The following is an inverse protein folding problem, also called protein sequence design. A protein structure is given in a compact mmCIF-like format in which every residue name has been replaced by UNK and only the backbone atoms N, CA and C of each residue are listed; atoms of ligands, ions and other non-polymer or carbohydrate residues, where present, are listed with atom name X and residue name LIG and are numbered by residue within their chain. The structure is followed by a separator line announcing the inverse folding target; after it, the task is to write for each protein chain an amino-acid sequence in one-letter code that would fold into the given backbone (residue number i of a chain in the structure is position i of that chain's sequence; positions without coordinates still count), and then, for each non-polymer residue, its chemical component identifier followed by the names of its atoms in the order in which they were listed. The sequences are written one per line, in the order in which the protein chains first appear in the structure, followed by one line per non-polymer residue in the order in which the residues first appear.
data_IF_339724770744
#
_entry.id   IF_339724770744
#
_cell.length_a   1.000
_cell.length_b   1.000
_cell.length_c   1.000
_cell.angle_alpha   90.00
_cell.angle_beta   90.00
_cell.angle_gamma   90.00
#
_symmetry.space_group_name_H-M   'P 1'
#
loop_
_entity.id
_entity.type
_entity.pdbx_description
1 polymer ?
#
# COMPACT_ATOMS: atom_id res chain seq x y z
N UNK A 1 19.65 -6.84 14.65
CA UNK A 1 18.56 -7.73 14.39
C UNK A 1 17.08 -7.32 15.10
N UNK A 2 17.45 -6.74 16.06
CA UNK A 2 16.16 -6.41 16.45
C UNK A 2 15.33 -5.28 15.77
N UNK A 3 16.15 -4.40 15.63
CA UNK A 3 15.65 -3.61 14.48
C UNK A 3 14.65 -3.84 13.51
N UNK A 4 15.21 -4.91 12.68
CA UNK A 4 14.61 -5.83 11.88
C UNK A 4 13.52 -6.49 11.82
N UNK A 5 13.86 -6.97 13.38
CA UNK A 5 12.48 -8.11 13.34
C UNK A 5 11.33 -7.08 13.83
N UNK A 6 11.57 -6.10 14.41
CA UNK A 6 10.37 -5.04 14.89
C UNK A 6 9.99 -4.29 13.66
N UNK A 7 10.24 -4.05 12.61
CA UNK A 7 9.89 -3.43 11.37
C UNK A 7 9.07 -4.78 10.68
N UNK A 8 10.19 -5.69 10.58
CA UNK A 8 8.84 -7.02 10.03
C UNK A 8 7.32 -6.84 10.86
N UNK A 9 7.62 -6.65 12.20
CA UNK A 9 6.48 -7.58 12.58
C UNK A 9 5.67 -6.10 12.64
N UNK A 10 5.68 -4.86 12.46
CA UNK A 10 5.16 -3.61 12.33
C UNK A 10 4.42 -3.14 10.94
N UNK A 11 5.32 -4.39 9.54
CA UNK A 11 4.66 -4.33 8.76
C UNK A 11 3.32 -5.20 8.36
N UNK A 12 3.83 -6.53 9.03
CA UNK A 12 2.65 -7.74 8.82
C UNK A 12 1.45 -6.73 9.44
N UNK A 13 1.43 -6.08 10.83
CA UNK A 13 0.20 -5.60 11.85
C UNK A 13 -0.09 -4.78 10.29
N UNK A 14 0.60 -3.94 10.09
CA UNK A 14 -0.26 -3.02 9.41
C UNK A 14 -0.93 -3.36 7.52
N UNK A 15 0.09 -4.39 7.21
CA UNK A 15 -0.60 -5.08 5.70
C UNK A 15 -1.79 -5.73 6.08
N UNK A 16 -2.01 -6.01 7.27
CA UNK A 16 -3.83 -7.15 7.78
C UNK A 16 -4.71 -5.76 7.85
N UNK A 17 -4.15 -4.42 9.09
CA UNK A 17 -4.71 -3.52 8.95
C UNK A 17 -5.04 -2.72 7.31
N UNK A 18 -4.29 -2.82 6.48
CA UNK A 18 -4.54 -1.88 4.94
C UNK A 18 -5.69 -3.26 4.45
N UNK A 19 -5.69 -4.34 4.56
CA UNK A 19 -6.34 -5.37 3.94
C UNK A 19 -7.72 -5.25 4.60
N UNK A 20 -7.82 -5.26 5.70
CA UNK A 20 -8.84 -4.63 6.15
C UNK A 20 -9.67 -2.93 5.66
N UNK A 21 -9.51 -2.28 5.50
CA UNK A 21 -9.53 -1.25 5.27
C UNK A 21 -9.82 -1.40 3.89
N UNK A 22 -9.45 -2.42 2.90
CA UNK A 22 -9.09 -2.85 1.68
C UNK A 22 -11.07 -2.98 1.60
N UNK A 23 -11.28 -4.39 2.53
CA UNK A 23 -12.00 -5.21 2.27
C UNK A 23 -13.60 -4.18 2.68
N UNK A 24 -13.56 -3.62 3.76
CA UNK A 24 -14.22 -2.17 3.93
C UNK A 24 -15.17 -1.31 2.96
N UNK A 25 -13.79 -1.02 2.29
CA UNK A 25 -13.79 -0.33 1.42
C UNK A 25 -14.22 -0.26 -0.25
N UNK A 26 -13.62 -2.13 -0.74
CA UNK A 26 -14.71 -3.07 -1.61
C UNK A 26 -15.90 -2.93 -1.24
N UNK A 27 -16.52 -3.26 0.19
CA UNK A 27 -17.52 -3.55 0.64
C UNK A 27 -18.50 -1.93 0.21
N UNK A 28 -18.02 -0.82 0.46
CA UNK A 28 -18.90 0.33 0.54
C UNK A 28 -18.92 0.53 -0.67
N UNK A 29 -18.11 0.51 -1.84
CA UNK A 29 -17.98 0.61 -3.30
C UNK A 29 -18.90 -0.24 -4.10
N UNK A 30 -18.78 -1.20 -3.54
CA UNK A 30 -18.99 -2.44 -4.75
C UNK A 30 -20.00 -3.38 -4.17
N UNK A 31 -20.71 -3.37 -3.25
CA UNK A 31 -20.89 -4.47 -2.16
C UNK A 31 -20.58 -6.00 -2.29
N UNK A 32 -19.04 -6.21 -2.21
CA UNK A 32 -18.52 -7.05 -2.47
C UNK A 32 -18.43 -7.51 -1.03
N UNK A 33 -18.82 -8.65 -0.66
CA UNK A 33 -18.09 -9.38 0.87
C UNK A 33 -16.84 -10.34 0.67
N UNK A 34 -15.84 -10.15 1.54
CA UNK A 34 -14.80 -11.17 1.87
C UNK A 34 -13.91 -10.72 1.34
N UNK A 35 -12.67 -11.34 1.64
CA UNK A 35 -11.29 -10.95 1.73
C UNK A 35 -10.42 -11.50 -0.23
N UNK A 36 -10.14 -10.34 -1.23
CA UNK A 36 -9.81 -10.71 -2.40
C UNK A 36 -8.22 -11.27 -2.23
N UNK A 37 -7.67 -12.53 -2.00
CA UNK A 37 -6.33 -12.77 -1.07
C UNK A 37 -5.20 -12.05 -2.56
N UNK A 38 -5.72 -12.69 -4.19
CA UNK A 38 -5.34 -12.13 -5.01
C UNK A 38 -4.85 -10.36 -5.13
N UNK A 39 -5.61 -9.50 -5.06
CA UNK A 39 -5.79 -8.48 -4.42
C UNK A 39 -4.63 -7.75 -3.57
N UNK A 40 -4.69 -8.60 -2.88
CA UNK A 40 -3.99 -8.34 -1.13
C UNK A 40 -2.81 -8.59 -1.44
N UNK A 41 -2.00 -9.85 -2.51
CA UNK A 41 -1.21 -10.07 -2.53
C UNK A 41 0.15 -8.83 -3.62
N UNK A 42 -1.10 -8.64 -4.63
CA UNK A 42 -0.55 -7.39 -5.78
C UNK A 42 -0.13 -5.96 -4.44
N UNK A 43 -1.53 -5.82 -3.51
CA UNK A 43 -0.93 -4.84 -2.92
C UNK A 43 0.43 -4.72 -2.07
N UNK A 44 0.50 -5.83 -1.23
CA UNK A 44 1.80 -6.11 -0.21
C UNK A 44 3.06 -5.94 -1.42
N UNK A 45 3.06 -6.89 -2.73
CA UNK A 45 4.23 -6.98 -3.91
C UNK A 45 4.44 -5.03 -3.79
N UNK A 46 3.12 -4.17 -4.53
CA UNK A 46 3.36 -2.74 -4.53
C UNK A 46 4.12 -2.19 -3.70
N UNK A 47 3.63 -2.08 -2.13
CA UNK A 47 4.15 -1.51 -1.00
C UNK A 47 5.87 -2.20 -1.28
N UNK A 48 6.60 -3.37 -1.19
CA UNK A 48 7.52 -3.76 -1.03
C UNK A 48 8.24 -2.95 -2.09
N UNK A 49 7.70 -2.85 -3.65
CA UNK A 49 8.52 -2.28 -4.52
C UNK A 49 8.66 -0.60 -3.83
N UNK A 50 8.11 -0.31 -3.80
CA UNK A 50 8.45 1.62 -3.08
C UNK A 50 8.87 1.71 -1.82
N UNK A 51 9.11 0.96 -1.08
CA UNK A 51 9.61 0.93 -0.03
C UNK A 51 10.94 0.47 -0.35
N UNK A 52 11.32 -0.85 -1.06
CA UNK A 52 12.52 -0.57 -1.60
C UNK A 52 13.45 -0.08 -1.89
N UNK A 53 12.57 1.05 -3.10
CA UNK A 53 13.05 1.49 -4.30
C UNK A 53 13.27 3.66 -2.92
N UNK A 54 12.50 3.56 -2.02
CA UNK A 54 12.49 4.58 -1.63
C UNK A 54 13.29 4.84 -0.36
N UNK A 55 13.53 3.65 0.04
CA UNK A 55 14.39 3.46 1.05
C UNK A 55 16.06 3.48 0.64
N UNK A 56 16.11 3.34 -0.61
CA UNK A 56 17.34 3.78 -1.65
C UNK A 56 17.42 4.73 -2.51
N UNK A 57 16.49 6.12 -2.07
CA UNK A 57 16.50 7.06 -2.47
C UNK A 57 16.26 7.61 -4.33
N UNK A 58 15.42 6.35 -4.29
CA UNK A 58 14.88 6.83 -5.70
C UNK A 58 13.07 6.99 -5.56
N UNK A 59 13.37 8.36 -5.47
CA UNK A 59 12.16 8.95 -5.50
C UNK A 59 11.07 8.60 -6.68
N UNK A 60 11.59 8.55 -7.98
CA UNK A 60 11.62 8.39 -8.97
C UNK A 60 10.03 7.18 -9.35
N UNK A 61 10.65 5.85 -8.73
CA UNK A 61 9.87 4.86 -8.20
C UNK A 61 8.43 5.38 -8.13
N UNK A 62 7.89 6.53 -7.65
CA UNK A 62 6.53 6.86 -7.65
C UNK A 62 5.92 7.09 -8.67
N UNK A 63 6.69 8.20 -9.38
CA UNK A 63 6.38 8.39 -10.67
C UNK A 63 6.10 7.66 -11.70
N UNK A 64 6.86 6.53 -11.39
CA UNK A 64 6.94 5.34 -12.44
C UNK A 64 5.74 4.36 -12.30
N UNK A 65 5.52 4.37 -10.46
CA UNK A 65 4.63 3.10 -10.55
C UNK A 65 3.28 4.09 -10.47
N UNK A 66 3.06 5.19 -10.36
CA UNK A 66 1.42 5.79 -10.87
C UNK A 66 1.45 6.02 -11.76
N UNK A 67 2.74 6.31 -12.85
CA UNK A 67 1.93 5.75 -14.78
C UNK A 67 1.97 4.23 -14.77
N UNK A 68 2.54 3.39 -14.26
CA UNK A 68 2.30 2.07 -14.42
C UNK A 68 0.68 1.86 -13.57
N UNK A 69 0.34 1.81 -12.84
CA UNK A 69 -0.99 2.18 -12.70
C UNK A 69 -2.25 2.98 -13.12
N UNK A 70 -2.07 3.84 -13.67
CA UNK A 70 -2.15 5.11 -14.56
C UNK A 70 -3.00 4.06 -15.94
N UNK A 71 -1.54 3.18 -16.67
CA UNK A 71 -1.74 2.84 -17.64
C UNK A 71 -2.26 1.31 -18.20
N UNK A 72 -2.33 0.34 -16.86
CA UNK A 72 -3.35 -0.46 -16.71
C UNK A 72 -4.69 -0.11 -16.69
N UNK A 73 -5.09 1.02 -15.97
CA UNK A 73 -6.73 1.41 -15.71
C UNK A 73 -7.11 1.83 -16.96
N UNK A 74 -6.28 2.50 -18.21
CA UNK A 74 -6.97 2.74 -19.20
C UNK A 74 -7.30 1.65 -20.39
N UNK A 75 -6.13 0.68 -19.75
CA UNK A 75 -7.12 -0.67 -20.72
C UNK A 75 -8.43 -1.52 -19.98
N UNK A 76 -8.77 -1.11 -19.09
CA UNK A 76 -10.40 -1.18 -18.63
C UNK A 76 -11.49 -0.51 -19.18
N UNK A 77 -12.31 -1.15 -20.00
CA UNK A 77 -13.42 -0.32 -19.94
C UNK A 77 -14.33 -1.08 -19.31
N UNK A 78 -15.08 -0.17 -18.20
CA UNK A 78 -16.10 -0.26 -17.41
C UNK A 78 -17.25 0.50 -18.19
N UNK A 79 -18.48 -0.26 -17.41
CA UNK A 79 -19.97 0.17 -18.36
C UNK A 79 -19.68 1.78 -17.60
N UNK A 80 -20.19 2.74 -18.60
CA UNK A 80 -20.22 4.08 -18.49
C UNK A 80 -21.27 4.00 -17.29
N UNK A 81 -21.73 3.60 -16.74
CA UNK A 81 -22.93 3.72 -15.44
C UNK A 81 -21.96 3.93 -14.01
N UNK A 82 -20.62 3.21 -14.52
CA UNK A 82 -19.89 3.10 -12.93
C UNK A 82 -18.90 3.59 -12.56
N UNK A 83 -18.41 3.99 -13.89
CA UNK A 83 -16.59 4.51 -14.32
C UNK A 83 -16.16 5.61 -12.99
N UNK A 84 -17.09 6.37 -13.06
CA UNK A 84 -16.28 7.45 -11.43
C UNK A 84 -16.65 6.75 -10.26
N UNK A 85 -17.58 5.65 -9.59
CA UNK A 85 -17.30 4.89 -8.54
C UNK A 85 -16.01 3.81 -8.91
N UNK A 86 -15.74 3.62 -9.60
CA UNK A 86 -14.47 2.99 -9.84
C UNK A 86 -13.32 3.69 -9.96
N UNK A 87 -13.03 4.82 -10.55
CA UNK A 87 -12.13 5.65 -10.31
C UNK A 87 -11.93 6.30 -9.53
N UNK A 88 -12.74 6.52 -8.52
CA UNK A 88 -12.58 6.64 -7.20
C UNK A 88 -11.99 5.75 -6.29
N UNK A 89 -12.62 4.71 -6.04
CA UNK A 89 -12.10 3.50 -5.56
C UNK A 89 -10.92 3.55 -5.77
N UNK A 90 -10.63 3.21 -6.94
CA UNK A 90 -9.10 2.89 -7.14
C UNK A 90 -7.93 4.64 -6.94
N UNK A 91 -8.60 5.24 -6.91
CA UNK A 91 -7.30 6.42 -6.50
C UNK A 91 -7.47 6.40 -4.87
N UNK A 92 -8.32 6.01 -3.83
CA UNK A 92 -8.43 5.89 -2.78
C UNK A 92 -7.54 5.01 -2.58
N UNK A 93 -7.54 3.50 -3.13
CA UNK A 93 -6.61 3.09 -2.59
C UNK A 93 -4.93 2.89 -3.09
N UNK A 94 -4.95 3.46 -4.22
CA UNK A 94 -3.64 4.10 -4.98
C UNK A 94 -3.10 4.86 -3.63
N UNK A 95 -3.78 6.12 -3.61
CA UNK A 95 -3.35 7.09 -2.61
C UNK A 95 -2.64 6.84 -1.27
N UNK A 96 -3.85 5.53 -0.40
CA UNK A 96 -3.61 4.69 1.02
C UNK A 96 -2.51 4.38 0.38
N UNK A 97 -2.18 2.91 -0.21
CA UNK A 97 -1.00 2.36 -0.78
C UNK A 97 0.21 3.23 -0.80
N UNK A 98 0.42 4.54 -1.24
CA UNK A 98 1.72 5.04 -1.25
C UNK A 98 1.81 5.87 0.05
N UNK A 99 0.42 6.32 0.54
CA UNK A 99 0.97 6.51 2.22
C UNK A 99 1.63 6.09 2.69
N UNK A 100 1.25 4.89 2.99
CA UNK A 100 1.86 3.32 3.67
C UNK A 100 2.55 3.71 3.31
N UNK A 101 3.55 3.10 2.05
CA UNK A 101 4.86 2.76 1.48
C UNK A 101 5.71 4.20 2.14
N UNK A 102 5.20 5.17 1.97
CA UNK A 102 5.98 6.76 2.83
C UNK A 102 6.03 6.21 4.31
N UNK A 103 4.90 5.95 4.63
CA UNK A 103 4.97 5.83 6.43
C UNK A 103 6.23 5.06 6.89
N UNK A 104 6.32 3.78 5.90
CA UNK A 104 7.18 2.30 6.18
C UNK A 104 8.60 3.10 5.83
N UNK A 105 9.07 3.95 5.21
CA UNK A 105 9.91 4.27 4.80
C UNK A 105 10.41 5.62 6.25
N UNK A 106 9.54 6.37 6.94
CA UNK A 106 10.00 7.48 7.65
C UNK A 106 10.12 6.51 8.86
N UNK A 107 9.71 5.15 9.40
CA UNK A 107 9.64 4.65 10.32
C UNK A 107 10.60 3.55 10.52
N UNK A 108 11.71 3.16 9.25
CA UNK A 108 12.55 2.91 8.67
C UNK A 108 14.02 3.31 8.93
N UNK A 109 13.94 4.67 8.53
CA UNK A 109 14.77 5.85 9.02
C UNK A 109 14.60 6.13 10.27
N UNK A 110 13.69 6.30 10.55
CA UNK A 110 13.73 6.74 12.30
C UNK A 110 13.90 5.56 13.06
N UNK A 111 13.71 4.44 12.89
CA UNK A 111 13.63 3.53 13.72
C UNK A 111 14.88 3.04 15.24
N UNK A 112 15.62 3.94 14.45
CA UNK A 112 17.00 3.62 15.69
C UNK A 112 16.71 4.27 16.74
N UNK A 113 15.81 5.15 17.38
CA UNK A 113 15.26 5.82 18.50
C UNK A 113 14.23 4.63 19.07
N UNK A 114 13.74 3.67 18.47
CA UNK A 114 13.04 2.71 18.69
C UNK A 114 13.76 1.85 19.55
N UNK A 115 14.69 1.11 18.59
CA UNK A 115 15.47 0.38 19.23
C UNK A 115 16.32 0.58 20.81
N UNK A 116 16.91 1.60 20.60
CA UNK A 116 17.55 2.21 21.54
C UNK A 116 16.61 2.11 22.69
N UNK A 117 15.24 2.83 23.24
CA UNK A 117 14.08 2.60 24.23
C UNK A 117 14.03 1.53 24.63
N UNK A 118 13.78 0.28 24.12
CA UNK A 118 13.84 -0.94 24.50
C UNK A 118 14.59 -1.62 24.91
N UNK A 119 16.33 -1.75 24.33
CA UNK A 119 17.63 -2.21 24.95
C UNK A 119 17.90 -1.80 26.19
N UNK A 120 17.37 -0.82 26.37
CA UNK A 120 17.39 -0.21 28.18
C UNK A 120 16.80 -1.11 29.24
#
# INVERSE_FOLDING_TARGET
MLKLVMFIGLFVISEMLIAFLFAITAQLFYKRIGFDFRSIIKGVIERLFLLIALVNGYAHALTFFSALKLATRLKHEEKAENVDKYNDYYLIGNLVSVIFAIIYVYIWQNSDNMVYLISK
#
